data_IF_875810163239
#
_entry.id   IF_875810163239
#
_cell.length_a   1.000
_cell.length_b   1.000
_cell.length_c   1.000
_cell.angle_alpha   90.00
_cell.angle_beta   90.00
_cell.angle_gamma   90.00
#
_symmetry.space_group_name_H-M   'P 1'
#
loop_
_entity.id
_entity.type
_entity.pdbx_description
1 polymer ?
#
# COMPACT_ATOMS: atom_id res chain seq x y z
N UNK A 1 -12.83 -11.24 9.92
CA UNK A 1 -13.58 -10.37 8.61
C UNK A 1 -12.06 -10.02 7.80
N UNK A 2 -12.54 -10.19 6.48
CA UNK A 2 -11.84 -10.03 5.49
C UNK A 2 -10.31 -11.01 5.01
N UNK A 3 -10.88 -11.09 3.91
CA UNK A 3 -9.67 -12.31 3.33
C UNK A 3 -9.00 -11.62 2.34
N UNK A 4 -7.72 -12.46 2.53
CA UNK A 4 -6.52 -11.97 1.83
C UNK A 4 -6.64 -11.53 -0.13
N UNK A 5 -6.32 -10.59 -0.18
CA UNK A 5 -5.19 -10.11 -1.01
C UNK A 5 -4.43 -10.76 -0.39
N UNK A 6 -3.46 -11.10 -1.48
CA UNK A 6 -1.86 -11.86 -1.07
C UNK A 6 -1.49 -10.20 -1.02
N UNK A 7 -1.35 -9.42 0.40
CA UNK A 7 -1.06 -8.75 0.41
C UNK A 7 0.19 -8.04 0.31
N UNK A 8 0.48 -7.65 -1.29
CA UNK A 8 1.94 -7.09 -1.22
C UNK A 8 2.51 -6.17 0.23
N UNK A 9 1.63 -5.60 0.47
CA UNK A 9 1.98 -4.44 1.66
C UNK A 9 0.47 -4.64 2.65
N UNK A 10 1.12 -5.24 4.30
CA UNK A 10 0.04 -5.12 4.94
C UNK A 10 -0.39 -3.37 5.71
N UNK A 11 -1.04 -2.91 6.32
CA UNK A 11 -1.50 -2.09 6.81
C UNK A 11 -0.46 -1.66 8.14
N UNK A 12 -0.05 -2.54 8.79
CA UNK A 12 0.96 -2.51 9.51
C UNK A 12 2.47 -2.29 9.19
N UNK A 13 3.35 -2.82 7.90
CA UNK A 13 3.91 -2.00 7.10
C UNK A 13 3.78 -0.61 6.76
N UNK A 14 2.81 -0.22 6.27
CA UNK A 14 2.45 0.92 6.14
C UNK A 14 2.68 1.93 7.40
N UNK A 15 2.01 1.88 8.35
CA UNK A 15 2.24 2.51 9.48
C UNK A 15 3.44 2.23 10.30
N UNK A 16 4.57 1.07 10.12
CA UNK A 16 5.71 1.22 10.66
C UNK A 16 6.97 1.85 9.58
N UNK A 17 6.77 1.51 8.55
CA UNK A 17 7.54 1.94 7.33
C UNK A 17 7.56 3.28 6.79
N UNK A 18 6.32 3.94 6.90
CA UNK A 18 5.74 5.14 6.30
C UNK A 18 5.58 6.16 7.12
N UNK A 19 5.23 5.53 8.61
CA UNK A 19 5.48 6.75 9.61
C UNK A 19 3.32 7.31 10.05
N UNK A 20 2.67 6.49 9.07
CA UNK A 20 1.58 7.21 8.54
C UNK A 20 0.76 6.65 9.69
N UNK A 21 0.07 7.15 11.02
CA UNK A 21 -0.87 6.74 11.95
C UNK A 21 -2.14 7.32 11.46
N UNK A 22 -2.52 7.87 10.28
CA UNK A 22 -3.96 8.25 10.66
C UNK A 22 -4.80 7.44 9.47
N UNK A 23 -5.76 6.37 9.82
CA UNK A 23 -6.30 5.61 9.40
C UNK A 23 -7.25 5.92 7.96
N UNK A 24 -7.79 6.50 7.90
CA UNK A 24 -7.78 7.33 6.62
C UNK A 24 -6.85 7.51 5.38
N UNK A 25 -5.63 8.01 6.09
CA UNK A 25 -4.53 8.23 5.02
C UNK A 25 -3.74 6.53 4.74
N UNK A 26 -4.03 5.52 5.71
CA UNK A 26 -3.52 4.26 4.58
C UNK A 26 -4.40 3.76 4.26
N UNK A 27 -5.70 4.03 4.58
CA UNK A 27 -6.82 3.45 3.34
C UNK A 27 -6.71 4.04 2.34
N UNK A 28 -6.41 5.41 1.68
CA UNK A 28 -6.19 5.95 0.64
C UNK A 28 -4.70 5.68 0.14
N UNK A 29 -3.82 5.11 0.33
CA UNK A 29 -2.41 4.68 -0.08
C UNK A 29 -2.76 3.07 -0.06
N UNK A 30 -3.44 2.27 -0.22
CA UNK A 30 -4.02 0.95 0.48
C UNK A 30 -4.76 1.44 -0.84
N UNK A 31 -5.67 2.10 -1.43
CA UNK A 31 -6.57 2.01 -2.53
C UNK A 31 -5.62 2.24 -4.06
N UNK A 32 -4.80 3.63 -3.83
CA UNK A 32 -3.94 3.79 -4.89
C UNK A 32 -2.55 2.59 -5.00
N UNK A 33 -2.30 1.81 -4.71
CA UNK A 33 -1.67 0.62 -4.69
C UNK A 33 -2.34 -0.20 -4.85
N UNK A 34 -3.83 -0.79 -4.90
CA UNK A 34 -4.89 -1.41 -5.94
C UNK A 34 -4.97 -0.80 -6.97
N UNK A 35 -5.33 0.19 -7.34
CA UNK A 35 -5.48 1.09 -8.44
C UNK A 35 -4.31 0.84 -9.67
N UNK A 36 -3.42 0.62 -9.09
CA UNK A 36 -1.91 0.48 -9.47
C UNK A 36 -1.65 -0.93 -9.90
N UNK A 37 -1.85 -1.47 -8.98
CA UNK A 37 -2.26 -3.40 -9.25
C UNK A 37 -3.03 -3.18 -10.07
N UNK A 38 -4.20 -3.14 -10.24
CA UNK A 38 -5.12 -3.50 -11.43
C UNK A 38 -4.74 -3.09 -12.96
N UNK A 39 -3.91 -1.72 -12.90
CA UNK A 39 -3.32 -1.07 -13.92
C UNK A 39 -1.88 -2.02 -14.83
N UNK A 40 -1.54 -2.97 -13.56
CA UNK A 40 -0.50 -3.61 -14.11
C UNK A 40 0.34 -3.17 -13.64
N UNK A 41 0.81 -1.95 -12.95
CA UNK A 41 1.85 -1.08 -12.56
C UNK A 41 2.61 -1.69 -11.13
N UNK A 42 2.15 -2.39 -11.11
CA UNK A 42 2.51 -3.19 -9.60
C UNK A 42 2.13 -4.66 -10.29
N UNK A 43 2.83 -5.42 -9.72
CA UNK A 43 2.49 -7.36 -9.77
C UNK A 43 3.38 -7.88 -8.53
N UNK A 44 4.30 -7.24 -7.62
CA UNK A 44 4.84 -7.92 -6.65
C UNK A 44 5.22 -7.18 -5.55
N UNK A 45 5.56 -7.72 -4.42
CA UNK A 45 5.78 -6.86 -3.15
C UNK A 45 6.94 -5.93 -2.76
N UNK A 46 7.99 -6.57 -3.84
CA UNK A 46 8.96 -5.09 -4.01
C UNK A 46 8.61 -4.11 -4.83
N UNK A 47 7.61 -3.37 -5.75
CA UNK A 47 6.59 -3.21 -6.56
C UNK A 47 5.97 -2.13 -5.94
N UNK A 48 5.25 -2.98 -4.90
CA UNK A 48 3.85 -2.69 -4.32
C UNK A 48 4.51 -1.39 -2.98
N UNK A 49 6.16 -1.64 -2.35
CA UNK A 49 6.30 -0.95 -1.67
C UNK A 49 7.03 0.46 -1.97
N UNK A 50 7.72 -0.40 -2.89
CA UNK A 50 8.34 1.12 -3.90
C UNK A 50 7.33 2.08 -3.94
N UNK A 51 6.38 1.55 -4.42
CA UNK A 51 5.19 2.55 -5.08
C UNK A 51 5.24 3.43 -3.69
N UNK A 52 4.27 2.46 -2.90
CA UNK A 52 3.68 3.16 -1.42
C UNK A 52 4.73 4.18 -1.29
N UNK A 53 6.07 3.83 -0.72
CA UNK A 53 7.11 5.07 -0.94
C UNK A 53 7.54 6.02 -1.56
N UNK A 54 7.10 5.95 -2.79
CA UNK A 54 6.66 7.01 -3.54
C UNK A 54 5.71 7.92 -3.36
N UNK A 55 4.91 7.54 -2.91
CA UNK A 55 3.40 8.25 -2.76
C UNK A 55 3.14 8.83 -1.14
N UNK A 56 3.86 8.19 -0.36
CA UNK A 56 3.90 8.61 1.23
C UNK A 56 4.96 9.95 1.22
N UNK A 57 5.81 10.19 0.23
CA UNK A 57 7.01 10.92 -0.13
C UNK A 57 6.39 12.38 -0.73
N UNK A 58 5.18 12.51 -1.04
CA UNK A 58 4.39 13.41 -2.33
C UNK A 58 3.52 14.20 -1.24
#
# INVERSE_FOLDING_TARGET
GCNRIADLVSGDWVREELGVENGPSIGELLKKLRDAEIEGRVSDAGEARRFLRQQAAK
#
